data_IF_773241924359
#
_entry.id   IF_773241924359
#
_cell.length_a   1.000
_cell.length_b   1.000
_cell.length_c   1.000
_cell.angle_alpha   90.00
_cell.angle_beta   90.00
_cell.angle_gamma   90.00
#
_symmetry.space_group_name_H-M   'P 1'
#
loop_
_entity.id
_entity.type
_entity.pdbx_description
1 polymer ?
#
# COMPACT_ATOMS: atom_id res chain seq x y z
N UNK A 1 9.41 5.70 30.77
CA UNK A 1 8.38 5.26 29.66
C UNK A 1 8.42 5.93 28.68
N UNK A 2 8.79 5.94 27.43
CA UNK A 2 8.83 6.75 26.17
C UNK A 2 7.13 6.60 26.03
N UNK A 3 6.94 7.85 25.62
CA UNK A 3 5.02 7.43 24.46
C UNK A 3 5.49 6.90 23.60
N UNK A 4 4.97 5.99 23.13
CA UNK A 4 4.89 5.26 21.67
C UNK A 4 4.93 5.67 20.47
N UNK A 5 3.79 6.95 20.80
CA UNK A 5 3.35 7.20 19.93
C UNK A 5 3.39 8.94 18.97
N UNK A 6 4.38 9.67 20.25
CA UNK A 6 4.63 10.96 20.27
C UNK A 6 3.89 11.80 20.97
N UNK A 7 2.74 11.58 20.62
CA UNK A 7 1.12 12.63 20.49
C UNK A 7 1.15 13.60 21.88
N UNK A 8 2.26 13.64 22.56
CA UNK A 8 1.88 14.90 23.96
C UNK A 8 1.90 16.60 23.51
N UNK A 9 2.23 16.57 22.06
CA UNK A 9 2.17 17.92 21.95
C UNK A 9 1.57 18.02 20.61
N UNK A 10 1.07 16.99 20.03
CA UNK A 10 -0.27 17.48 18.99
C UNK A 10 -1.68 17.29 19.38
N UNK A 11 -2.13 16.63 20.79
CA UNK A 11 -3.31 16.66 21.54
C UNK A 11 -4.05 18.05 21.61
N UNK A 12 -2.41 18.41 21.90
CA UNK A 12 -2.98 20.21 22.80
C UNK A 12 -3.05 21.53 22.15
N UNK A 13 -3.88 22.34 22.19
CA UNK A 13 -3.77 23.45 21.53
C UNK A 13 -3.99 24.41 21.84
N UNK A 14 -2.47 25.37 21.84
CA UNK A 14 -1.88 26.83 22.01
C UNK A 14 -3.09 27.48 22.56
N UNK A 15 -3.03 28.74 23.90
CA UNK A 15 -4.05 29.73 23.69
C UNK A 15 -3.39 30.03 23.95
N UNK A 16 -3.23 31.85 23.41
CA UNK A 16 -3.09 32.91 23.71
C UNK A 16 -3.87 33.96 24.29
N UNK A 17 -3.65 34.95 25.21
CA UNK A 17 -4.56 36.02 25.80
C UNK A 17 -4.06 37.09 25.70
N UNK A 18 -5.07 38.19 25.64
CA UNK A 18 -4.56 39.50 25.20
C UNK A 18 -3.65 39.94 26.38
N UNK A 19 -2.47 40.79 26.09
CA UNK A 19 -1.46 40.83 26.89
C UNK A 19 -0.25 40.23 27.54
N UNK A 20 -0.24 38.78 26.88
CA UNK A 20 0.75 37.97 27.24
C UNK A 20 1.72 38.14 26.84
N UNK A 21 2.88 37.80 28.23
CA UNK A 21 4.50 38.07 27.40
C UNK A 21 4.61 36.60 26.33
N UNK A 22 4.89 36.59 25.10
CA UNK A 22 5.22 35.57 24.48
C UNK A 22 6.37 34.76 24.65
N UNK A 23 7.20 33.73 24.69
CA UNK A 23 8.16 33.25 25.27
C UNK A 23 8.87 32.26 23.84
N UNK A 24 9.94 32.14 23.79
CA UNK A 24 10.25 31.37 22.88
C UNK A 24 9.67 29.69 22.84
N UNK A 25 9.71 29.24 23.65
CA UNK A 25 8.72 28.10 23.67
C UNK A 25 7.38 27.67 23.35
N UNK A 26 6.42 29.04 23.62
CA UNK A 26 5.61 29.27 23.22
C UNK A 26 5.14 29.10 21.68
N UNK A 27 6.57 29.33 20.97
CA UNK A 27 6.72 29.40 19.23
C UNK A 27 6.99 28.23 18.86
N UNK A 28 7.90 27.95 20.03
CA UNK A 28 8.97 26.09 19.43
C UNK A 28 7.25 25.21 19.34
N UNK A 29 6.65 25.29 20.78
CA UNK A 29 5.94 24.28 21.06
C UNK A 29 4.57 24.62 19.84
N UNK A 30 4.29 25.61 19.43
CA UNK A 30 3.22 25.72 18.02
C UNK A 30 3.93 25.36 16.66
N UNK A 31 5.60 25.37 16.44
CA UNK A 31 6.16 25.11 15.45
C UNK A 31 6.09 23.22 15.50
N UNK A 32 6.50 22.64 16.97
CA UNK A 32 6.43 21.26 17.15
C UNK A 32 5.27 20.55 16.46
N UNK A 33 3.88 20.88 17.60
CA UNK A 33 2.50 20.83 17.17
C UNK A 33 2.19 20.58 15.34
N UNK A 34 2.76 21.69 15.04
CA UNK A 34 2.02 21.82 13.62
C UNK A 34 3.19 20.85 12.92
N UNK A 35 4.32 20.71 13.13
CA UNK A 35 5.28 19.52 12.74
C UNK A 35 4.93 18.06 12.72
N UNK A 36 4.39 18.02 14.23
CA UNK A 36 3.56 16.45 14.55
C UNK A 36 2.26 16.51 13.84
N UNK A 37 1.88 17.09 13.76
CA UNK A 37 0.13 17.13 12.92
C UNK A 37 0.57 16.23 11.55
N UNK A 38 1.52 17.02 10.75
CA UNK A 38 2.21 16.54 9.20
C UNK A 38 2.68 15.67 9.81
N UNK A 39 3.64 15.19 10.08
CA UNK A 39 4.47 13.06 10.63
C UNK A 39 2.79 12.90 10.53
N UNK A 40 1.65 12.83 11.71
CA UNK A 40 0.78 12.01 11.71
C UNK A 40 0.25 11.76 10.42
N UNK A 41 -0.14 12.65 9.41
CA UNK A 41 -1.26 12.85 8.81
C UNK A 41 -0.19 11.94 7.14
N UNK A 42 0.96 12.57 7.31
CA UNK A 42 1.73 11.73 6.16
C UNK A 42 1.89 9.78 6.57
N UNK A 43 2.26 9.65 8.17
CA UNK A 43 2.43 8.21 8.10
C UNK A 43 0.83 7.30 8.61
N UNK A 44 -0.25 8.22 8.12
CA UNK A 44 -1.23 7.98 8.22
C UNK A 44 -1.99 7.69 6.92
N UNK A 45 -1.92 8.77 6.25
CA UNK A 45 -2.18 8.80 4.33
C UNK A 45 -1.20 8.02 3.47
N UNK A 46 0.23 8.54 3.80
CA UNK A 46 0.96 7.92 2.54
C UNK A 46 1.63 6.52 3.12
N UNK A 47 2.55 5.57 1.82
CA UNK A 47 3.42 5.26 2.29
C UNK A 47 4.75 5.69 2.09
N UNK A 48 6.02 5.24 3.10
CA UNK A 48 7.53 5.49 2.70
C UNK A 48 7.50 5.18 1.73
N UNK A 49 8.36 7.01 1.08
CA UNK A 49 8.83 6.85 -0.29
C UNK A 49 9.56 8.01 -0.30
N UNK A 50 9.49 8.44 -1.90
CA UNK A 50 10.18 9.70 -2.71
C UNK A 50 8.44 10.11 -3.32
N UNK A 51 8.56 11.26 -2.87
CA UNK A 51 7.09 12.08 -3.30
C UNK A 51 7.53 12.69 -4.52
N UNK A 52 8.46 13.45 -4.74
CA UNK A 52 9.32 14.49 -5.95
C UNK A 52 10.44 14.62 -6.05
N UNK A 53 11.16 14.22 -7.45
CA UNK A 53 12.24 14.84 -7.21
C UNK A 53 13.49 13.84 -7.08
N UNK A 54 14.63 13.94 -6.19
CA UNK A 54 15.40 12.86 -5.71
C UNK A 54 16.29 11.69 -6.97
N UNK A 55 16.01 12.73 -8.08
CA UNK A 55 16.70 11.64 -9.56
C UNK A 55 18.50 12.00 -9.45
N UNK A 56 18.59 10.56 -9.41
CA UNK A 56 19.77 9.77 -9.17
C UNK A 56 20.88 9.52 -10.67
N UNK A 57 21.78 9.84 -11.05
CA UNK A 57 22.30 10.00 -12.10
C UNK A 57 24.05 9.46 -11.86
N UNK A 58 24.37 8.61 -12.72
CA UNK A 58 25.73 8.17 -12.59
C UNK A 58 26.08 6.97 -13.44
N UNK A 59 26.86 7.08 -14.70
CA UNK A 59 27.26 6.35 -15.70
C UNK A 59 28.75 5.34 -15.19
N UNK A 60 28.04 4.22 -15.86
CA UNK A 60 29.02 3.01 -15.90
C UNK A 60 30.37 3.55 -15.90
N UNK A 61 31.72 2.81 -14.67
CA UNK A 61 32.85 3.89 -14.65
C UNK A 61 32.66 5.39 -13.71
N UNK A 62 32.30 5.46 -13.85
CA UNK A 62 32.10 6.73 -12.79
C UNK A 62 32.30 6.24 -11.06
N UNK A 63 32.65 7.54 -10.69
CA UNK A 63 33.46 7.32 -9.58
C UNK A 63 32.51 8.19 -8.27
N UNK A 64 31.78 8.96 -9.16
CA UNK A 64 30.48 9.80 -8.20
C UNK A 64 29.14 9.55 -8.49
N UNK A 65 27.85 9.61 -8.56
CA UNK A 65 26.81 9.87 -8.43
C UNK A 65 26.15 11.32 -7.78
N UNK A 66 25.10 11.68 -9.21
CA UNK A 66 24.50 13.10 -8.37
C UNK A 66 23.00 12.62 -7.77
N UNK A 67 22.62 13.12 -7.08
CA UNK A 67 21.37 13.28 -6.87
C UNK A 67 20.72 14.93 -6.49
N UNK A 68 19.84 14.95 -7.79
CA UNK A 68 19.11 16.31 -7.72
C UNK A 68 18.32 16.31 -6.46
N UNK A 69 17.52 17.68 -6.28
CA UNK A 69 16.36 18.16 -5.41
C UNK A 69 15.27 16.82 -5.71
N UNK A 70 14.71 17.33 -3.91
CA UNK A 70 14.13 15.91 -3.92
C UNK A 70 13.51 16.25 -2.65
N UNK A 71 11.99 15.49 -2.19
CA UNK A 71 11.22 15.36 -1.22
C UNK A 71 10.86 13.69 -1.17
N UNK A 72 10.56 13.49 0.22
CA UNK A 72 10.59 11.99 0.13
C UNK A 72 10.11 11.86 1.80
N UNK A 73 9.64 10.97 2.34
CA UNK A 73 8.55 10.82 3.76
C UNK A 73 8.87 9.40 3.78
N UNK A 74 9.73 9.14 5.41
CA UNK A 74 10.13 8.43 5.98
C UNK A 74 8.49 7.24 6.99
N UNK A 75 8.91 6.16 6.95
CA UNK A 75 8.30 5.39 7.97
C UNK A 75 8.01 6.32 9.43
N UNK A 76 8.54 7.36 9.82
CA UNK A 76 7.68 8.28 11.06
C UNK A 76 6.75 8.73 10.44
N UNK A 77 6.87 9.32 9.04
CA UNK A 77 6.06 10.26 8.41
C UNK A 77 6.78 11.72 8.18
N UNK A 78 8.15 11.63 8.57
CA UNK A 78 9.02 13.06 8.28
C UNK A 78 9.53 12.83 7.01
N UNK A 79 10.06 14.57 6.99
CA UNK A 79 9.55 14.84 5.45
C UNK A 79 11.08 15.56 5.36
N UNK A 80 11.52 14.47 4.35
CA UNK A 80 12.99 14.69 3.88
C UNK A 80 13.36 15.51 2.92
N UNK A 81 13.77 16.59 2.79
CA UNK A 81 14.13 17.67 1.96
C UNK A 81 15.45 17.74 1.32
N UNK A 82 15.63 17.65 0.36
CA UNK A 82 16.98 17.89 -0.27
C UNK A 82 16.62 19.38 -1.54
N UNK A 83 17.34 20.52 -1.11
CA UNK A 83 16.61 21.13 -1.87
C UNK A 83 17.95 22.13 -3.20
N UNK A 84 19.26 21.12 -2.98
CA UNK A 84 20.16 21.02 -4.16
C UNK A 84 20.94 19.87 -4.15
N UNK A 85 21.70 20.08 -6.02
CA UNK A 85 22.39 18.68 -6.26
C UNK A 85 23.08 18.80 -5.27
N UNK A 86 23.56 17.34 -5.04
CA UNK A 86 24.64 16.94 -4.16
C UNK A 86 25.05 15.45 -4.88
N UNK A 87 26.77 15.65 -4.79
CA UNK A 87 27.41 15.02 -5.75
C UNK A 87 28.33 13.74 -4.37
N UNK A 88 28.12 12.52 -4.49
CA UNK A 88 28.61 11.65 -3.73
C UNK A 88 29.27 10.70 -4.45
N UNK A 89 30.34 10.27 -3.78
CA UNK A 89 31.92 9.30 -4.26
C UNK A 89 30.96 8.12 -3.84
N UNK A 90 31.31 7.33 -4.72
CA UNK A 90 31.18 5.64 -4.61
C UNK A 90 32.10 5.24 -3.91
N UNK A 91 31.16 4.10 -3.13
CA UNK A 91 32.19 3.45 -2.16
C UNK A 91 33.45 2.82 -2.69
N UNK A 92 34.39 3.84 -1.36
CA UNK A 92 35.82 3.04 -1.84
C UNK A 92 36.21 1.62 -1.77
N UNK A 93 35.83 0.36 -2.46
CA UNK A 93 35.76 -0.90 -2.11
C UNK A 93 36.47 -1.59 -3.73
N UNK A 94 37.06 -2.69 -3.56
CA UNK A 94 37.78 -3.05 -4.73
C UNK A 94 36.89 -4.19 -5.31
N UNK A 95 35.77 -4.77 -4.62
CA UNK A 95 34.64 -5.62 -4.84
C UNK A 95 34.19 -5.80 -3.58
N UNK A 96 33.05 -6.86 -3.71
CA UNK A 96 32.26 -7.62 -2.52
C UNK A 96 33.63 -8.53 -2.55
N UNK A 97 33.12 -9.48 -1.11
CA UNK A 97 34.16 -10.31 -0.48
C UNK A 97 34.80 -11.77 -1.05
N UNK A 98 33.68 -12.13 -2.47
CA UNK A 98 34.10 -12.69 -3.44
C UNK A 98 34.78 -12.13 -4.73
N UNK A 99 34.98 -11.15 -5.03
CA UNK A 99 35.88 -10.55 -5.85
C UNK A 99 34.98 -10.07 -7.25
N UNK A 100 33.84 -9.86 -6.57
CA UNK A 100 32.70 -9.64 -7.72
C UNK A 100 32.43 -8.09 -7.37
N UNK A 101 31.32 -7.57 -8.17
CA UNK A 101 31.10 -6.07 -8.11
C UNK A 101 30.22 -6.48 -6.76
N UNK A 102 29.97 -5.80 -5.57
CA UNK A 102 29.64 -5.12 -4.51
C UNK A 102 28.71 -4.50 -4.83
N UNK A 103 27.21 -4.79 -3.77
CA UNK A 103 26.15 -4.03 -4.11
C UNK A 103 25.42 -2.58 -2.88
N UNK A 104 25.58 -1.40 -3.16
CA UNK A 104 24.99 -0.88 -2.50
C UNK A 104 23.53 0.10 -2.88
N UNK A 105 22.98 0.22 -1.92
CA UNK A 105 22.06 1.79 -2.24
C UNK A 105 22.03 2.67 -1.60
N UNK A 106 22.17 3.85 -2.13
CA UNK A 106 22.22 5.28 -1.83
C UNK A 106 21.03 5.36 -1.28
N UNK A 107 21.07 6.13 -0.13
CA UNK A 107 19.74 6.28 1.01
C UNK A 107 19.53 7.92 1.18
N UNK A 108 18.26 8.35 1.24
CA UNK A 108 17.84 9.80 1.65
C UNK A 108 17.66 8.94 3.20
N UNK A 109 18.18 10.13 4.22
CA UNK A 109 17.16 10.21 5.76
C UNK A 109 17.31 11.59 6.13
N UNK A 110 16.32 11.34 6.96
CA UNK A 110 15.53 12.62 7.76
C UNK A 110 17.06 13.42 9.04
N UNK A 111 17.52 14.78 8.71
CA UNK A 111 18.57 14.79 9.81
C UNK A 111 18.53 14.12 11.10
N UNK A 112 19.89 14.18 11.61
CA UNK A 112 19.80 14.27 13.10
C UNK A 112 19.55 16.01 13.68
N UNK A 113 19.79 15.89 14.93
CA UNK A 113 19.10 17.33 15.44
C UNK A 113 20.59 18.10 15.19
N UNK A 114 21.92 17.64 14.77
CA UNK A 114 22.81 18.40 14.27
C UNK A 114 22.63 19.38 13.17
N UNK A 115 22.18 20.47 13.29
CA UNK A 115 21.48 21.36 12.15
C UNK A 115 22.98 22.46 11.78
N UNK A 116 23.20 22.31 10.37
CA UNK A 116 23.94 23.65 10.10
C UNK A 116 23.12 25.10 10.20
N UNK A 117 24.14 25.79 11.20
CA UNK A 117 23.37 27.37 11.78
C UNK A 117 23.70 27.96 10.55
N UNK A 118 22.69 28.59 10.07
CA UNK A 118 22.46 29.08 8.60
C UNK A 118 22.52 31.20 8.70
N UNK A 119 21.93 31.54 9.87
CA UNK A 119 21.76 32.84 10.32
C UNK A 119 22.15 32.51 12.08
N UNK A 120 23.02 33.37 12.88
CA UNK A 120 23.17 33.59 13.94
C UNK A 120 22.92 35.25 14.44
N UNK A 121 22.39 35.31 15.45
CA UNK A 121 21.81 36.75 16.49
C UNK A 121 22.38 36.68 17.40
N UNK A 122 23.13 38.09 17.99
CA UNK A 122 24.19 38.59 18.91
C UNK A 122 22.77 38.16 20.07
N UNK A 123 23.16 37.69 20.99
CA UNK A 123 22.03 37.59 22.67
C UNK A 123 22.77 38.68 23.46
N UNK A 124 21.95 39.46 24.05
CA UNK A 124 22.37 40.42 25.21
C UNK A 124 22.59 40.46 26.34
N UNK A 125 22.36 38.41 26.45
CA UNK A 125 22.19 37.97 27.53
C UNK A 125 22.63 36.52 27.90
N UNK A 126 23.69 36.14 26.82
CA UNK A 126 25.06 35.15 26.73
C UNK A 126 23.77 34.16 26.30
N UNK A 127 23.10 33.95 25.78
CA UNK A 127 21.83 32.62 25.08
C UNK A 127 22.32 32.23 23.76
N UNK A 128 21.90 31.40 22.99
CA UNK A 128 22.07 30.78 21.87
C UNK A 128 21.84 31.43 20.87
N UNK A 129 22.80 31.11 19.83
CA UNK A 129 22.45 32.71 18.93
C UNK A 129 22.13 32.42 17.10
N UNK A 130 22.15 30.82 17.35
CA UNK A 130 21.70 30.35 16.07
C UNK A 130 19.71 30.43 16.13
N UNK A 131 19.24 31.29 14.72
CA UNK A 131 18.18 31.77 14.70
C UNK A 131 17.70 31.07 13.59
N UNK A 132 18.73 30.51 12.65
CA UNK A 132 17.88 29.90 11.32
C UNK A 132 19.19 29.01 11.41
N UNK A 133 18.54 27.15 11.02
CA UNK A 133 19.24 26.10 11.15
C UNK A 133 18.90 25.28 10.00
N UNK A 134 19.93 24.91 8.90
CA UNK A 134 18.93 24.22 7.64
C UNK A 134 19.11 22.50 7.84
N UNK A 135 17.96 22.17 7.79
CA UNK A 135 17.51 20.74 7.71
C UNK A 135 18.24 19.82 6.11
N UNK A 136 19.17 19.53 6.08
CA UNK A 136 20.05 18.93 5.08
C UNK A 136 20.17 17.32 5.44
N UNK A 137 19.33 16.32 4.35
CA UNK A 137 19.24 14.83 4.30
C UNK A 137 20.52 14.46 4.18
N UNK A 138 20.53 13.29 5.43
CA UNK A 138 21.97 12.28 5.25
C UNK A 138 21.82 11.31 4.09
N UNK A 139 22.67 11.29 3.13
CA UNK A 139 22.82 10.73 2.06
C UNK A 139 23.82 10.14 2.46
N UNK A 140 23.50 8.80 2.71
CA UNK A 140 24.50 7.48 2.74
C UNK A 140 24.47 6.47 1.88
N UNK A 141 25.70 5.48 1.90
CA UNK A 141 25.78 4.31 1.13
C UNK A 141 25.37 3.30 2.03
N UNK A 142 24.41 2.31 1.40
CA UNK A 142 24.32 1.45 2.84
C UNK A 142 24.32 0.01 1.68
N UNK A 143 25.49 -0.99 2.50
CA UNK A 143 26.04 -2.13 1.92
C UNK A 143 24.50 -3.08 2.37
N UNK A 144 24.32 -3.59 1.27
CA UNK A 144 23.07 -4.86 1.38
C UNK A 144 23.33 -5.76 1.47
N UNK A 145 24.32 -6.14 1.67
CA UNK A 145 25.12 -7.96 1.91
C UNK A 145 25.03 -7.84 3.42
N UNK A 146 25.58 -6.60 3.84
CA UNK A 146 26.19 -6.93 5.16
C UNK A 146 25.07 -6.40 6.23
N UNK A 147 25.10 -7.09 7.35
CA UNK A 147 23.83 -6.40 8.14
C UNK A 147 24.68 -5.20 8.80
N UNK A 148 24.09 -3.95 9.32
CA UNK A 148 24.08 -3.11 9.70
C UNK A 148 22.65 -2.31 10.28
N UNK A 149 22.84 -1.19 11.36
CA UNK A 149 22.25 -0.26 11.40
C UNK A 149 21.49 0.41 10.31
N UNK A 150 22.16 0.95 9.75
CA UNK A 150 22.14 1.45 8.04
C UNK A 150 20.90 0.70 7.22
N UNK A 151 21.54 -0.42 7.47
CA UNK A 151 20.38 -1.76 6.39
C UNK A 151 19.01 -2.08 7.29
N UNK A 152 18.92 -2.20 8.78
CA UNK A 152 18.09 -2.23 9.67
C UNK A 152 17.32 -1.24 9.42
N UNK A 153 17.78 0.48 9.12
CA UNK A 153 16.81 1.47 9.19
C UNK A 153 16.03 1.41 7.31
N UNK A 154 17.05 0.82 6.53
CA UNK A 154 16.56 1.47 5.58
C UNK A 154 15.50 -0.19 4.97
N UNK A 155 15.47 -1.10 5.50
CA UNK A 155 14.34 -2.05 5.11
C UNK A 155 13.30 -1.88 5.73
N UNK A 156 13.39 -0.71 7.37
CA UNK A 156 12.06 -0.44 7.88
C UNK A 156 11.76 0.91 7.71
N UNK A 157 12.20 1.55 6.26
CA UNK A 157 11.74 2.52 5.28
C UNK A 157 12.17 4.01 6.26
N UNK A 158 12.84 3.51 7.41
CA UNK A 158 13.65 5.33 8.36
C UNK A 158 14.80 6.14 7.58
N UNK A 159 15.43 5.24 6.58
CA UNK A 159 15.69 5.68 4.93
C UNK A 159 15.25 5.38 4.06
N UNK A 160 15.24 5.97 2.85
CA UNK A 160 14.48 6.27 2.23
C UNK A 160 15.71 5.57 0.98
N UNK A 161 15.82 4.28 0.25
CA UNK A 161 16.40 4.22 -1.05
C UNK A 161 16.26 5.03 -2.19
N UNK A 162 17.20 5.72 -2.80
CA UNK A 162 17.23 6.49 -3.79
C UNK A 162 17.67 5.67 -5.07
N UNK A 163 18.48 4.63 -5.08
CA UNK A 163 18.94 3.78 -6.18
C UNK A 163 20.01 2.69 -6.17
N UNK A 164 20.28 1.83 -6.71
CA UNK A 164 21.07 0.55 -6.10
C UNK A 164 22.05 0.94 -7.44
N UNK A 165 23.66 0.52 -6.99
CA UNK A 165 24.55 0.79 -7.29
C UNK A 165 25.79 -0.99 -7.22
N UNK A 166 26.03 -1.34 -8.20
CA UNK A 166 27.25 -2.27 -8.21
C UNK A 166 28.78 -1.63 -8.07
N UNK A 167 29.34 -1.97 -7.75
CA UNK A 167 30.76 -1.07 -7.63
C UNK A 167 32.08 -2.23 -7.46
N UNK A 168 32.61 -2.08 -8.60
CA UNK A 168 34.38 -2.47 -8.50
C UNK A 168 35.22 -1.59 -8.32
N UNK A 169 36.11 -1.55 -8.11
CA UNK A 169 37.08 -1.28 -8.48
C UNK A 169 37.06 0.38 -8.33
N UNK A 170 36.52 0.81 -7.24
CA UNK A 170 36.09 2.13 -6.46
C UNK A 170 35.22 3.02 -7.90
N UNK A 171 34.49 1.98 -8.76
CA UNK A 171 34.04 3.11 -9.85
C UNK A 171 32.70 1.95 -9.92
N UNK A 172 31.62 3.03 -10.66
CA UNK A 172 29.99 1.88 -11.04
C UNK A 172 30.56 0.93 -11.68
N UNK A 173 30.15 -0.14 -11.64
CA UNK A 173 30.01 -1.82 -12.98
C UNK A 173 29.11 -1.84 -13.43
N UNK A 174 27.65 -1.00 -12.99
CA UNK A 174 26.71 -1.14 -14.22
C UNK A 174 26.12 0.36 -13.90
N UNK A 175 24.84 1.04 -14.50
CA UNK A 175 24.55 1.87 -14.22
C UNK A 175 23.37 1.67 -13.10
N UNK A 176 22.64 3.17 -12.43
CA UNK A 176 22.17 2.83 -11.33
C UNK A 176 20.86 2.25 -11.82
N UNK A 177 20.43 0.83 -10.68
CA UNK A 177 19.05 0.65 -11.24
C UNK A 177 18.11 1.64 -9.79
N UNK A 178 16.70 1.70 -10.17
CA UNK A 178 15.95 2.45 -9.22
C UNK A 178 14.95 1.58 -8.72
N UNK A 179 14.94 0.42 -9.22
CA UNK A 179 14.17 -1.11 -8.74
C UNK A 179 13.47 -0.71 -7.49
N UNK A 180 14.68 -0.60 -6.21
CA UNK A 180 14.55 -0.16 -4.64
C UNK A 180 13.70 0.97 -5.06
N UNK A 181 13.52 1.96 -5.51
CA UNK A 181 13.02 3.33 -5.46
C UNK A 181 11.39 3.13 -4.91
N UNK A 182 10.77 3.83 -3.65
CA UNK A 182 9.46 3.48 -3.48
C UNK A 182 8.74 5.10 -3.77
N UNK A 183 7.67 4.54 -3.51
CA UNK A 183 6.93 6.34 -4.38
C UNK A 183 6.23 6.32 -2.72
N UNK A 184 5.75 7.88 -2.47
CA UNK A 184 5.06 8.11 -1.21
C UNK A 184 3.99 8.16 -1.72
N UNK A 185 3.39 7.37 -2.64
CA UNK A 185 2.01 7.18 -2.80
C UNK A 185 1.02 7.12 -2.02
N UNK A 186 -0.11 7.83 -1.62
CA UNK A 186 -1.42 6.85 -0.73
C UNK A 186 -1.47 5.23 -0.71
N UNK A 187 -1.35 5.04 0.17
CA UNK A 187 -2.15 3.38 0.21
C UNK A 187 -3.10 3.45 -0.21
N UNK A 188 -3.40 2.42 -1.98
CA UNK A 188 -4.60 2.35 -2.17
C UNK A 188 -4.97 1.09 -1.12
N UNK A 189 -6.18 1.68 -0.27
CA UNK A 189 -7.01 0.74 -0.01
C UNK A 189 -8.34 0.51 -0.35
N UNK A 190 -8.01 -1.27 -0.93
CA UNK A 190 -9.10 -1.73 -1.74
C UNK A 190 -10.41 -1.15 -0.85
N UNK A 191 -11.76 -0.65 -1.57
CA UNK A 191 -13.03 -0.49 -1.22
C UNK A 191 -13.78 -1.99 -1.38
N UNK A 192 -14.23 -2.76 -0.20
CA UNK A 192 -14.32 -3.61 0.04
C UNK A 192 -15.80 -3.54 0.56
N UNK A 193 -16.69 -4.22 0.49
CA UNK A 193 -17.96 -4.51 0.64
C UNK A 193 -18.74 -5.72 -0.15
N UNK A 194 -19.66 -6.33 1.03
CA UNK A 194 -20.17 -7.77 0.94
C UNK A 194 -21.26 -7.83 1.01
N UNK A 195 -22.52 -8.54 0.82
CA UNK A 195 -23.75 -9.19 0.80
C UNK A 195 -23.92 -9.97 0.49
N UNK A 196 -25.51 -10.15 0.80
CA UNK A 196 -26.21 -10.96 -0.18
C UNK A 196 -27.53 -10.82 -0.13
N UNK A 197 -27.84 -11.95 -1.34
CA UNK A 197 -29.04 -11.83 -2.07
C UNK A 197 -29.86 -13.52 -1.55
N UNK A 198 -30.87 -13.17 -1.54
CA UNK A 198 -32.43 -14.50 -0.79
C UNK A 198 -32.21 -15.01 -2.22
N UNK A 199 -33.04 -16.21 -1.77
CA UNK A 199 -33.72 -17.45 -2.60
C UNK A 199 -34.39 -17.10 -3.47
N UNK A 200 -34.70 -15.79 -3.52
CA UNK A 200 -36.29 -15.63 -4.38
C UNK A 200 -35.66 -14.63 -5.78
N UNK A 201 -34.14 -14.82 -5.78
CA UNK A 201 -33.76 -13.98 -6.96
C UNK A 201 -33.41 -15.01 -8.14
N UNK A 202 -32.90 -16.24 -7.53
CA UNK A 202 -32.84 -17.13 -9.02
C UNK A 202 -33.76 -17.38 -10.02
N UNK A 203 -33.12 -17.34 -11.37
CA UNK A 203 -34.45 -17.58 -12.44
C UNK A 203 -33.93 -18.86 -13.20
N UNK A 204 -34.56 -19.43 -13.01
CA UNK A 204 -34.44 -21.10 -13.83
C UNK A 204 -34.73 -21.32 -15.39
N UNK A 205 -33.82 -22.03 -15.86
CA UNK A 205 -34.48 -21.80 -17.44
C UNK A 205 -35.99 -22.85 -17.74
N UNK A 206 -36.53 -22.19 -19.08
CA UNK A 206 -37.18 -23.08 -19.62
C UNK A 206 -37.41 -24.98 -19.35
N UNK A 207 -35.95 -25.41 -20.18
CA UNK A 207 -35.73 -26.26 -20.13
C UNK A 207 -34.42 -26.68 -20.18
N UNK A 208 -33.54 -27.83 -19.89
CA UNK A 208 -31.81 -28.32 -19.54
C UNK A 208 -31.79 -28.28 -20.96
N UNK A 209 -29.88 -27.20 -21.22
CA UNK A 209 -29.31 -27.69 -22.82
C UNK A 209 -28.75 -29.23 -22.48
N UNK A 210 -27.94 -28.91 -23.60
CA UNK A 210 -26.99 -30.05 -23.77
C UNK A 210 -25.86 -30.08 -22.63
N UNK A 211 -25.25 -28.85 -21.82
CA UNK A 211 -24.37 -28.93 -20.98
C UNK A 211 -24.88 -29.25 -19.55
N UNK A 212 -26.06 -28.97 -19.89
CA UNK A 212 -26.87 -29.22 -17.93
C UNK A 212 -27.77 -28.16 -17.84
N UNK A 213 -28.12 -27.87 -16.99
CA UNK A 213 -29.27 -26.72 -16.47
C UNK A 213 -28.47 -25.45 -15.87
N UNK A 214 -28.53 -24.16 -16.45
CA UNK A 214 -28.07 -23.26 -16.10
C UNK A 214 -29.14 -22.26 -15.28
N UNK A 215 -28.77 -21.90 -14.04
CA UNK A 215 -29.21 -20.94 -12.95
C UNK A 215 -29.08 -19.75 -13.27
N UNK A 216 -29.31 -18.89 -13.23
CA UNK A 216 -29.14 -17.27 -13.34
C UNK A 216 -29.43 -16.42 -12.03
N UNK A 217 -29.06 -15.25 -11.91
CA UNK A 217 -29.71 -14.61 -11.01
C UNK A 217 -28.95 -13.06 -10.83
N UNK A 218 -29.91 -11.81 -10.95
CA UNK A 218 -29.70 -10.86 -11.22
C UNK A 218 -28.97 -10.44 -9.52
N UNK A 219 -27.50 -9.58 -9.30
CA UNK A 219 -27.25 -9.59 -8.19
C UNK A 219 -26.98 -7.88 -8.10
N UNK A 220 -27.72 -7.71 -7.02
CA UNK A 220 -27.91 -5.63 -6.84
C UNK A 220 -27.03 -5.55 -5.90
N UNK A 221 -25.66 -5.21 -6.16
CA UNK A 221 -25.05 -4.42 -4.90
C UNK A 221 -24.82 -2.88 -4.91
N UNK A 222 -25.90 -1.91 -5.63
CA UNK A 222 -25.73 -0.53 -5.57
C UNK A 222 -25.93 -0.11 -4.49
N UNK A 223 -26.26 -0.72 -3.06
CA UNK A 223 -25.84 0.37 -1.68
C UNK A 223 -24.51 -0.09 -1.55
N UNK A 224 -23.73 -0.93 -1.71
CA UNK A 224 -22.18 -0.73 -1.42
C UNK A 224 -21.78 -0.10 -2.03
N UNK A 225 -22.06 0.91 -2.67
CA UNK A 225 -21.61 2.72 -3.45
C UNK A 225 -20.06 2.59 -4.21
N UNK A 226 -19.61 1.43 -4.93
CA UNK A 226 -18.78 1.17 -5.46
C UNK A 226 -18.45 2.20 -6.59
N UNK A 227 -17.34 2.53 -6.90
CA UNK A 227 -17.23 3.90 -7.99
C UNK A 227 -16.65 3.19 -9.11
N UNK A 228 -16.19 2.10 -9.15
CA UNK A 228 -15.68 1.85 -10.49
C UNK A 228 -16.41 0.41 -10.65
N UNK A 229 -15.84 -0.66 -11.66
CA UNK A 229 -16.16 -1.97 -11.70
C UNK A 229 -15.55 -2.97 -10.75
N UNK A 230 -15.99 -3.31 -9.57
CA UNK A 230 -15.21 -4.11 -8.55
C UNK A 230 -14.80 -5.51 -9.18
N UNK A 231 -13.71 -6.25 -8.47
CA UNK A 231 -13.81 -7.85 -8.86
C UNK A 231 -14.76 -8.70 -7.66
N UNK A 232 -15.94 -9.10 -8.35
CA UNK A 232 -16.81 -10.00 -7.65
C UNK A 232 -16.15 -10.92 -7.13
N UNK A 233 -16.24 -11.79 -5.80
CA UNK A 233 -15.97 -13.11 -5.51
C UNK A 233 -17.41 -13.22 -5.07
N UNK A 234 -17.68 -14.36 -5.13
CA UNK A 234 -19.12 -15.03 -5.23
C UNK A 234 -18.92 -16.36 -4.72
N UNK A 235 -20.27 -16.94 -3.68
CA UNK A 235 -20.34 -18.07 -2.88
C UNK A 235 -21.97 -18.41 -2.85
N UNK A 236 -22.44 -19.50 -3.44
CA UNK A 236 -23.57 -20.35 -3.06
C UNK A 236 -24.23 -20.95 -2.25
N UNK A 237 -24.31 -20.17 -0.79
CA UNK A 237 -24.58 -21.04 0.69
C UNK A 237 -26.26 -21.07 0.34
N UNK A 238 -26.08 -22.51 1.39
CA UNK A 238 -27.57 -23.49 1.10
C UNK A 238 -27.62 -24.70 1.11
N UNK A 239 -28.63 -25.50 1.10
CA UNK A 239 -28.56 -27.01 1.51
C UNK A 239 -27.93 -27.60 -0.30
N UNK A 240 -27.48 -28.49 -0.05
CA UNK A 240 -27.02 -28.98 -1.56
C UNK A 240 -27.77 -30.44 -2.09
N UNK A 241 -28.34 -31.08 -0.73
CA UNK A 241 -28.68 -32.53 -0.76
C UNK A 241 -30.40 -32.25 -1.67
N UNK A 242 -30.41 -33.23 -2.44
CA UNK A 242 -31.89 -33.07 -2.89
C UNK A 242 -31.96 -34.82 -2.97
N UNK A 243 -33.75 -34.86 -2.50
CA UNK A 243 -33.76 -36.02 -2.94
C UNK A 243 -34.85 -36.74 -4.04
N UNK A 244 -34.08 -37.73 -4.93
CA UNK A 244 -34.45 -37.84 -6.42
C UNK A 244 -35.19 -39.47 -6.19
N UNK A 245 -36.64 -39.44 -6.40
CA UNK A 245 -36.98 -40.92 -5.86
C UNK A 245 -36.07 -42.30 -4.87
N UNK A 246 -36.22 -41.52 -4.12
CA UNK A 246 -35.39 -42.70 -2.21
C UNK A 246 -33.92 -42.11 -2.86
N UNK A 247 -32.79 -41.67 -3.76
CA UNK A 247 -31.81 -41.49 -3.55
C UNK A 247 -31.30 -39.98 -3.47
N UNK A 248 -30.51 -39.93 -2.40
CA UNK A 248 -30.47 -38.22 -2.10
C UNK A 248 -28.85 -38.36 -2.95
N UNK A 249 -29.29 -36.70 -3.27
CA UNK A 249 -28.08 -36.35 -4.66
C UNK A 249 -27.32 -35.10 -4.46
N UNK A 250 -25.92 -34.96 -4.30
CA UNK A 250 -25.88 -33.89 -4.01
C UNK A 250 -25.65 -32.68 -5.19
N UNK A 251 -26.23 -31.96 -5.08
CA UNK A 251 -25.94 -30.81 -6.51
C UNK A 251 -25.21 -29.55 -6.36
N UNK A 252 -24.56 -29.34 -7.01
CA UNK A 252 -23.37 -28.32 -6.83
C UNK A 252 -22.75 -28.40 -8.94
N UNK A 253 -22.52 -27.04 -8.56
CA UNK A 253 -22.38 -26.09 -9.79
C UNK A 253 -21.29 -25.10 -10.04
N UNK A 254 -20.68 -24.78 -11.30
CA UNK A 254 -19.98 -24.03 -11.23
C UNK A 254 -20.68 -22.52 -11.47
N UNK A 255 -20.27 -21.72 -10.38
CA UNK A 255 -20.25 -20.40 -10.54
C UNK A 255 -19.63 -19.83 -11.31
N UNK A 256 -20.15 -18.53 -12.72
CA UNK A 256 -19.58 -17.45 -12.81
C UNK A 256 -20.18 -16.19 -12.94
N UNK A 257 -19.40 -15.03 -12.88
CA UNK A 257 -20.13 -14.20 -12.55
C UNK A 257 -19.38 -13.07 -14.18
N UNK A 258 -21.01 -12.99 -14.45
CA UNK A 258 -20.82 -11.97 -15.90
C UNK A 258 -21.52 -10.55 -15.73
N UNK A 259 -21.26 -9.48 -16.76
CA UNK A 259 -21.74 -8.17 -16.85
C UNK A 259 -21.68 -7.35 -15.41
N UNK A 260 -20.59 -7.86 -15.01
CA UNK A 260 -20.54 -6.76 -13.53
C UNK A 260 -19.81 -5.66 -13.93
N UNK A 261 -20.36 -4.97 -12.67
CA UNK A 261 -20.35 -3.09 -12.77
C UNK A 261 -20.39 -2.75 -11.27
N UNK A 262 -20.74 -1.38 -11.47
CA UNK A 262 -20.54 -0.61 -9.72
C UNK A 262 -21.64 -1.26 -9.25
N UNK A 263 -22.73 -1.10 -9.55
CA UNK A 263 -24.15 -1.36 -8.75
C UNK A 263 -24.45 -2.86 -8.72
N UNK A 264 -23.29 -4.24 -9.48
CA UNK A 264 -23.97 -5.27 -9.54
C UNK A 264 -23.54 -6.29 -10.54
N UNK A 265 -24.09 -7.21 -10.63
CA UNK A 265 -23.54 -8.35 -11.63
C UNK A 265 -24.52 -9.43 -11.84
N UNK A 266 -24.10 -10.03 -12.86
CA UNK A 266 -24.98 -11.34 -13.20
C UNK A 266 -24.08 -12.87 -12.50
N UNK A 267 -24.81 -13.43 -11.96
CA UNK A 267 -24.33 -14.82 -11.47
C UNK A 267 -24.88 -16.15 -12.72
N UNK A 268 -23.85 -16.96 -13.01
CA UNK A 268 -24.97 -17.85 -13.52
C UNK A 268 -24.28 -18.99 -12.82
N UNK A 269 -24.64 -20.37 -12.79
CA UNK A 269 -24.53 -21.50 -12.19
C UNK A 269 -24.44 -22.64 -12.99
N UNK A 270 -24.03 -23.18 -13.49
CA UNK A 270 -23.85 -24.35 -14.56
C UNK A 270 -24.13 -25.55 -13.71
N UNK A 271 -25.27 -26.53 -13.73
CA UNK A 271 -25.20 -27.52 -13.00
C UNK A 271 -24.88 -28.87 -14.10
N UNK A 272 -24.08 -29.46 -14.40
CA UNK A 272 -23.52 -30.34 -15.66
C UNK A 272 -23.97 -31.58 -16.07
N UNK A 273 -24.70 -31.28 -17.44
CA UNK A 273 -25.46 -32.77 -17.56
C UNK A 273 -24.94 -33.84 -16.56
N UNK A 274 -23.50 -34.59 -17.23
CA UNK A 274 -22.64 -35.07 -16.96
C UNK A 274 -22.67 -35.52 -15.20
N UNK A 275 -22.62 -34.28 -13.70
CA UNK A 275 -23.47 -34.77 -13.06
C UNK A 275 -24.26 -35.39 -12.45
N UNK A 276 -25.51 -34.78 -13.27
CA UNK A 276 -26.77 -35.19 -13.29
C UNK A 276 -27.30 -36.59 -13.14
N UNK A 277 -26.61 -36.88 -14.54
CA UNK A 277 -26.58 -38.18 -14.93
C UNK A 277 -26.14 -39.96 -14.57
N UNK A 278 -24.95 -39.02 -13.08
CA UNK A 278 -24.63 -40.04 -12.46
C UNK A 278 -26.17 -40.28 -11.08
N UNK A 279 -26.60 -39.39 -10.96
CA UNK A 279 -27.32 -40.13 -10.33
C UNK A 279 -28.76 -40.38 -11.02
N UNK A 280 -28.85 -41.30 -11.89
CA UNK A 280 -29.53 -41.85 -12.50
C UNK A 280 -30.97 -40.97 -12.78
N UNK A 281 -30.78 -40.00 -12.60
CA UNK A 281 -32.11 -38.59 -12.97
C UNK A 281 -31.51 -38.26 -14.61
N UNK A 282 -32.64 -37.65 -15.09
CA UNK A 282 -32.89 -36.88 -15.68
C UNK A 282 -32.30 -35.49 -15.59
N UNK A 283 -31.66 -34.42 -16.63
CA UNK A 283 -31.50 -33.18 -16.49
C UNK A 283 -32.84 -32.23 -16.36
N UNK A 284 -34.00 -32.99 -17.43
CA UNK A 284 -35.64 -32.03 -16.90
C UNK A 284 -36.18 -32.38 -15.81
N UNK A 285 -35.81 -33.36 -15.16
CA UNK A 285 -36.33 -34.11 -14.36
C UNK A 285 -36.03 -33.40 -12.99
N UNK A 286 -34.79 -33.50 -12.70
CA UNK A 286 -33.90 -32.39 -11.79
C UNK A 286 -34.08 -30.76 -11.76
N UNK A 287 -34.61 -30.43 -12.91
CA UNK A 287 -35.03 -29.11 -13.19
C UNK A 287 -36.38 -28.90 -12.63
N UNK A 288 -36.91 -29.78 -12.91
CA UNK A 288 -38.49 -29.70 -12.29
C UNK A 288 -38.54 -30.01 -10.59
N UNK A 289 -38.03 -30.73 -9.98
CA UNK A 289 -37.67 -30.81 -8.91
C UNK A 289 -36.61 -29.26 -8.15
N UNK A 290 -36.03 -29.14 -8.46
CA UNK A 290 -35.41 -27.84 -8.00
C UNK A 290 -36.19 -26.56 -8.50
N UNK A 291 -37.49 -25.79 -9.93
CA UNK A 291 -38.00 -25.00 -9.53
C UNK A 291 -38.53 -24.58 -8.43
N UNK A 292 -38.17 -23.32 -8.20
CA UNK A 292 -38.46 -22.15 -7.05
C UNK A 292 -38.61 -22.95 -5.41
N UNK A 293 -38.23 -24.25 -5.42
CA UNK A 293 -37.55 -24.66 -4.37
C UNK A 293 -35.97 -25.08 -3.95
N UNK A 294 -35.05 -23.99 -4.73
CA UNK A 294 -33.56 -24.30 -4.06
C UNK A 294 -33.93 -23.74 -2.60
N UNK A 295 -32.70 -23.95 -1.53
CA UNK A 295 -32.89 -23.05 -0.04
C UNK A 295 -31.41 -22.07 -0.42
N UNK A 296 -30.61 -21.88 -1.70
CA UNK A 296 -29.50 -21.24 -2.06
C UNK A 296 -29.68 -19.96 -2.05
N UNK A 297 -28.87 -19.54 -0.94
CA UNK A 297 -28.56 -17.73 -1.15
C UNK A 297 -27.57 -17.34 -1.92
N UNK A 298 -27.27 -16.05 -2.65
CA UNK A 298 -25.93 -16.04 -2.94
C UNK A 298 -25.29 -15.14 -1.93
N UNK A 299 -24.19 -15.21 -1.60
CA UNK A 299 -23.31 -14.38 -0.99
C UNK A 299 -21.84 -13.48 -1.62
N UNK A 300 -21.81 -12.59 -1.21
CA UNK A 300 -20.83 -11.86 -2.66
C UNK A 300 -19.97 -10.89 -1.93
N UNK A 301 -18.49 -10.64 -2.09
CA UNK A 301 -17.44 -9.61 -1.86
C UNK A 301 -16.73 -9.10 -3.21
N UNK A 302 -17.22 -7.45 -3.05
CA UNK A 302 -16.63 -6.68 -4.16
C UNK A 302 -15.44 -6.18 -3.35
N UNK A 303 -14.58 -5.99 -4.68
CA UNK A 303 -13.11 -5.27 -4.20
C UNK A 303 -12.88 -4.52 -5.30
N UNK A 304 -12.67 -2.97 -4.96
CA UNK A 304 -12.72 -1.77 -5.82
C UNK A 304 -11.06 -1.59 -5.79
N UNK A 305 -10.36 -1.34 -6.65
CA UNK A 305 -9.04 -0.85 -6.56
C UNK A 305 -8.81 0.99 -6.73
#
# INVERSE_FOLDING_TARGET
MQNPIGLSIAGERLRFFSSQRLLASDLENLEASGRELRWLHNRSLHQPGVASGFAVTGEKGAREVTVGPGYAVDAFGREIVLTETRTIAVPPVAGGADGKAAAFDLAAAYPGDDLDTTETRRSFCGGPEAVRQREVPSLQWVDVLRPSDLLRELLSAQRIALGRVEVLNCKLASRISLERRREAKPSAYPFIAAGSTGVEAWRYPAAPTAFGIELTAEVDAGAAGFRGTPHYLVSVAGDRRIDIDGVSVLLDGFPSVSKANATGFTLSVLLPTMLIAASGAGAAEVLGRIRGRLPWRIEWVGVEN
#
